data_IF_798947516363
#
_entry.id   IF_798947516363
#
_cell.length_a   1.000
_cell.length_b   1.000
_cell.length_c   1.000
_cell.angle_alpha   90.00
_cell.angle_beta   90.00
_cell.angle_gamma   90.00
#
_symmetry.space_group_name_H-M   'P 1'
#
loop_
_entity.id
_entity.type
_entity.pdbx_description
1 polymer ?
#
# COMPACT_ATOMS: atom_id res chain seq x y z
N UNK A 1 39.01 -14.61 48.82
CA UNK A 1 39.77 -13.31 48.49
C UNK A 1 38.94 -12.81 47.57
N UNK A 2 38.48 -11.83 47.24
CA UNK A 2 37.92 -10.62 46.29
C UNK A 2 39.04 -9.72 46.39
N UNK A 3 39.90 -9.60 45.43
CA UNK A 3 40.70 -7.98 45.39
C UNK A 3 39.93 -6.91 44.45
N UNK A 4 40.16 -5.88 45.71
CA UNK A 4 40.49 -4.29 45.08
C UNK A 4 39.18 -3.94 44.03
N UNK A 5 38.55 -2.87 43.97
CA UNK A 5 38.63 -1.66 43.47
C UNK A 5 38.88 -0.34 44.31
N UNK A 6 39.96 -0.26 43.49
CA UNK A 6 39.91 1.23 44.10
C UNK A 6 40.66 2.18 42.99
N UNK A 7 40.10 2.96 42.14
CA UNK A 7 40.63 4.59 42.64
C UNK A 7 40.04 5.53 42.02
N UNK A 8 39.60 6.52 42.22
CA UNK A 8 39.00 7.77 42.00
C UNK A 8 39.64 9.41 41.33
N UNK A 9 39.11 9.77 40.65
CA UNK A 9 38.93 11.04 40.55
C UNK A 9 40.21 11.91 39.60
N UNK A 10 39.79 13.11 39.21
CA UNK A 10 41.18 14.34 38.58
C UNK A 10 40.84 14.14 36.90
N UNK A 11 40.59 15.16 36.37
CA UNK A 11 40.56 16.75 36.03
C UNK A 11 40.00 17.47 35.18
N UNK A 12 39.09 18.69 35.85
CA UNK A 12 38.36 19.92 35.01
C UNK A 12 40.03 20.39 35.05
N UNK A 13 39.28 21.80 34.35
CA UNK A 13 39.98 23.20 33.94
C UNK A 13 41.17 23.33 32.11
N UNK A 14 40.72 24.00 31.48
CA UNK A 14 40.94 25.52 31.09
C UNK A 14 40.11 25.43 29.66
N UNK A 15 39.12 26.70 29.67
CA UNK A 15 38.95 27.79 29.97
C UNK A 15 39.31 28.68 28.46
N UNK A 16 38.27 29.23 27.38
CA UNK A 16 38.78 30.49 26.65
C UNK A 16 40.14 30.97 25.94
N UNK A 17 40.01 31.56 25.02
CA UNK A 17 40.17 33.10 24.28
C UNK A 17 40.77 32.76 23.19
N UNK A 18 40.47 33.78 21.91
CA UNK A 18 39.15 35.01 21.71
C UNK A 18 39.94 35.55 20.20
N UNK A 19 38.95 35.72 19.78
CA UNK A 19 38.93 37.29 18.46
C UNK A 19 40.13 36.83 17.63
N UNK A 20 39.54 37.05 16.23
CA UNK A 20 39.70 38.28 15.67
C UNK A 20 39.96 38.73 14.87
N UNK A 21 40.12 39.33 13.27
CA UNK A 21 39.17 40.00 12.66
C UNK A 21 39.90 40.69 11.60
N UNK A 22 38.86 40.89 10.88
CA UNK A 22 38.47 41.99 9.42
C UNK A 22 39.39 42.24 8.59
N UNK A 23 38.75 41.91 7.29
CA UNK A 23 38.85 43.29 6.23
C UNK A 23 39.16 42.30 5.09
N UNK A 24 38.39 43.18 3.64
CA UNK A 24 37.52 44.39 3.16
C UNK A 24 36.51 44.07 1.86
N UNK A 25 36.17 44.95 2.23
CA UNK A 25 35.22 45.41 0.42
C UNK A 25 36.06 45.95 0.09
N UNK A 26 35.49 45.61 -1.43
CA UNK A 26 35.44 46.90 -2.77
C UNK A 26 35.29 46.03 -3.84
N UNK A 27 34.50 47.02 -4.50
CA UNK A 27 33.79 46.40 -5.62
C UNK A 27 34.45 47.08 -7.16
N UNK A 28 33.56 47.72 -8.21
CA UNK A 28 32.91 46.34 -9.32
C UNK A 28 33.30 46.25 -10.35
N UNK A 29 32.73 45.77 -11.08
CA UNK A 29 32.93 46.42 -13.23
C UNK A 29 31.57 45.49 -13.80
N UNK A 30 30.53 46.40 -14.40
CA UNK A 30 29.52 45.99 -15.26
C UNK A 30 29.79 45.38 -16.18
N UNK A 31 28.54 44.47 -16.32
CA UNK A 31 28.04 44.69 -18.28
C UNK A 31 26.88 43.75 -17.86
N UNK A 32 25.37 44.72 -17.66
CA UNK A 32 23.99 43.81 -18.73
C UNK A 32 24.13 42.82 -19.52
N UNK A 33 22.79 41.97 -18.87
CA UNK A 33 21.55 42.81 -20.34
C UNK A 33 20.13 41.57 -19.98
N UNK A 34 19.23 42.62 -18.88
CA UNK A 34 17.69 42.25 -19.63
C UNK A 34 17.19 41.28 -18.14
N UNK A 35 16.26 41.76 -17.22
CA UNK A 35 15.30 41.73 -17.17
C UNK A 35 13.55 41.61 -17.78
N UNK A 36 13.02 40.54 -17.61
CA UNK A 36 11.38 40.68 -17.81
C UNK A 36 11.17 39.88 -16.26
N UNK A 37 10.14 40.13 -15.83
CA UNK A 37 9.53 39.36 -14.66
C UNK A 37 7.86 40.33 -14.99
N UNK A 38 7.11 39.43 -15.43
CA UNK A 38 6.00 39.99 -14.79
C UNK A 38 5.23 38.84 -13.97
N UNK A 39 4.26 39.38 -12.95
CA UNK A 39 4.01 38.90 -11.78
C UNK A 39 2.34 38.62 -11.92
N UNK A 40 2.18 37.43 -11.44
CA UNK A 40 0.50 37.31 -10.51
C UNK A 40 -0.84 36.88 -11.21
N UNK A 41 -1.20 36.72 -10.74
CA UNK A 41 -3.02 36.08 -10.44
C UNK A 41 -3.88 36.33 -11.44
N UNK A 42 -4.91 34.94 -11.76
CA UNK A 42 -6.23 34.93 -11.27
C UNK A 42 -6.62 33.73 -11.55
N UNK A 43 -7.17 33.39 -10.38
CA UNK A 43 -8.27 32.76 -10.13
C UNK A 43 -9.38 32.11 -11.34
N UNK A 44 -9.75 30.56 -11.70
CA UNK A 44 -10.77 30.16 -11.90
C UNK A 44 -11.40 28.66 -11.57
N UNK A 45 -12.13 28.50 -10.73
CA UNK A 45 -13.02 27.30 -10.40
C UNK A 45 -13.80 27.22 -11.67
N UNK A 46 -13.72 26.31 -12.82
CA UNK A 46 -14.86 25.66 -13.61
C UNK A 46 -15.45 24.63 -12.95
N UNK A 47 -16.78 24.64 -12.04
CA UNK A 47 -18.05 23.61 -12.25
C UNK A 47 -18.09 23.11 -13.66
N UNK A 48 -18.23 21.31 -13.83
CA UNK A 48 -19.15 21.44 -15.19
C UNK A 48 -20.60 20.59 -14.36
N UNK A 49 -21.34 21.48 -14.34
CA UNK A 49 -22.92 21.40 -14.19
C UNK A 49 -23.29 20.57 -15.51
N UNK A 50 -23.46 19.24 -15.51
CA UNK A 50 -24.61 19.10 -16.55
C UNK A 50 -25.64 18.96 -16.47
N UNK A 51 -26.79 19.87 -16.86
CA UNK A 51 -28.27 19.63 -16.80
C UNK A 51 -28.91 18.81 -17.12
N UNK A 52 -29.88 18.00 -16.89
CA UNK A 52 -31.07 17.03 -16.90
C UNK A 52 -31.70 17.26 -18.44
N UNK A 53 -31.87 16.60 -19.15
CA UNK A 53 -33.61 16.66 -20.34
C UNK A 53 -33.75 15.11 -20.10
N UNK A 54 -34.57 15.43 -19.65
CA UNK A 54 -35.65 14.12 -19.86
C UNK A 54 -36.83 13.86 -21.20
N UNK A 55 -36.51 12.91 -21.63
CA UNK A 55 -37.76 12.70 -22.97
C UNK A 55 -38.20 11.59 -22.36
N UNK A 56 -39.39 10.78 -21.85
CA UNK A 56 -40.18 9.30 -21.89
C UNK A 56 -40.69 9.26 -23.24
N UNK A 57 -40.82 7.92 -23.70
CA UNK A 57 -42.17 7.49 -23.91
C UNK A 57 -41.82 5.77 -23.94
N UNK A 58 -43.09 5.49 -23.80
CA UNK A 58 -43.52 3.99 -23.74
C UNK A 58 -44.21 3.54 -24.89
N UNK A 59 -44.11 2.19 -25.35
CA UNK A 59 -45.28 0.93 -25.36
C UNK A 59 -44.42 0.38 -26.42
N UNK A 60 -45.19 -0.97 -25.68
CA UNK A 60 -45.04 -2.22 -26.00
C UNK A 60 -45.74 -3.36 -27.62
N UNK A 61 -44.70 -4.03 -27.53
CA UNK A 61 -45.71 -5.12 -27.92
C UNK A 61 -44.86 -6.74 -28.53
N UNK A 62 -45.61 -7.45 -27.75
CA UNK A 62 -45.06 -9.12 -27.76
C UNK A 62 -44.91 -9.69 -28.40
N UNK A 63 -44.45 -11.00 -28.74
CA UNK A 63 -43.85 -12.27 -28.99
C UNK A 63 -43.47 -13.08 -28.39
N UNK A 64 -44.08 -14.25 -27.81
CA UNK A 64 -43.50 -15.38 -27.71
C UNK A 64 -43.20 -16.21 -28.23
N UNK A 65 -42.38 -17.48 -27.84
CA UNK A 65 -42.41 -19.24 -27.88
C UNK A 65 -41.32 -19.50 -27.92
N UNK A 66 -41.04 -20.52 -26.84
CA UNK A 66 -39.92 -21.48 -27.26
C UNK A 66 -38.88 -21.81 -25.53
N UNK A 67 -39.31 -22.78 -24.58
CA UNK A 67 -39.23 -23.52 -23.71
C UNK A 67 -37.61 -24.23 -23.87
N UNK A 68 -36.61 -24.00 -23.14
CA UNK A 68 -36.18 -25.60 -22.36
C UNK A 68 -35.46 -24.99 -20.95
N UNK A 69 -36.17 -25.09 -20.05
CA UNK A 69 -36.17 -25.32 -18.27
C UNK A 69 -35.29 -26.52 -18.45
N UNK A 70 -33.94 -26.26 -18.19
CA UNK A 70 -32.74 -26.82 -17.41
C UNK A 70 -32.71 -26.02 -15.54
N UNK A 71 -33.22 -26.91 -15.09
CA UNK A 71 -33.11 -26.66 -13.46
C UNK A 71 -32.18 -25.72 -13.03
N UNK A 72 -32.47 -24.50 -12.23
CA UNK A 72 -31.77 -23.82 -12.24
C UNK A 72 -30.73 -24.05 -10.75
N UNK A 73 -29.65 -24.32 -11.06
CA UNK A 73 -28.46 -24.72 -10.14
C UNK A 73 -28.45 -24.02 -9.37
N UNK A 74 -29.58 -23.64 -7.86
CA UNK A 74 -29.15 -23.00 -6.97
C UNK A 74 -28.06 -22.64 -6.32
N UNK A 75 -26.58 -22.45 -6.87
CA UNK A 75 -25.72 -22.03 -5.94
C UNK A 75 -26.28 -21.69 -4.76
N UNK A 76 -26.45 -21.89 -3.80
CA UNK A 76 -26.88 -21.23 -2.37
C UNK A 76 -25.89 -20.60 -2.42
N UNK A 77 -26.12 -19.03 -2.10
CA UNK A 77 -25.30 -17.72 -2.44
C UNK A 77 -24.61 -18.02 -0.85
N UNK A 78 -25.23 -18.24 0.00
CA UNK A 78 -25.06 -18.50 1.56
C UNK A 78 -23.62 -19.50 1.69
N UNK A 79 -23.57 -20.54 0.69
CA UNK A 79 -22.37 -21.58 0.80
C UNK A 79 -21.31 -20.96 0.50
N UNK A 80 -21.70 -20.04 -1.07
CA UNK A 80 -20.42 -19.21 -1.92
C UNK A 80 -19.61 -18.22 -0.33
N UNK A 81 -20.61 -17.61 0.72
CA UNK A 81 -20.53 -16.52 1.38
C UNK A 81 -18.98 -16.70 2.38
N UNK A 82 -19.65 -18.54 2.61
CA UNK A 82 -18.56 -19.19 4.19
C UNK A 82 -16.88 -19.86 3.40
N UNK A 83 -17.46 -19.44 2.07
CA UNK A 83 -15.86 -19.65 1.22
C UNK A 83 -15.09 -18.65 0.86
N UNK A 84 -15.20 -17.23 1.21
CA UNK A 84 -14.92 -15.80 0.65
C UNK A 84 -14.83 -15.76 2.19
N UNK A 85 -13.71 -15.11 2.83
CA UNK A 85 -13.27 -14.23 3.82
C UNK A 85 -12.54 -13.27 2.97
N UNK A 86 -13.19 -11.79 3.70
CA UNK A 86 -12.78 -10.79 3.46
C UNK A 86 -12.97 -9.54 4.77
N UNK A 87 -11.91 -8.85 4.87
CA UNK A 87 -11.93 -7.90 5.36
C UNK A 87 -12.56 -6.37 5.07
N UNK A 88 -13.58 -5.89 5.86
CA UNK A 88 -14.24 -4.80 5.03
C UNK A 88 -12.97 -3.41 5.03
N UNK A 89 -12.21 -2.78 4.16
CA UNK A 89 -11.61 -1.22 4.01
C UNK A 89 -11.96 -0.46 3.62
N UNK A 90 -11.81 0.55 3.78
CA UNK A 90 -11.95 1.38 3.45
C UNK A 90 -11.22 1.96 1.86
N UNK A 91 -11.95 2.09 0.73
CA UNK A 91 -10.99 2.08 -0.53
C UNK A 91 -10.71 3.30 -0.49
N UNK A 92 -9.01 2.90 -0.90
CA UNK A 92 -8.39 4.83 -1.03
C UNK A 92 -7.81 4.58 -2.20
N UNK A 93 -7.81 5.69 -2.99
CA UNK A 93 -6.95 6.07 -4.38
C UNK A 93 -5.97 6.86 -3.91
N UNK A 94 -4.15 6.26 -4.55
CA UNK A 94 -3.05 6.94 -4.56
C UNK A 94 -2.89 8.52 -5.28
N UNK A 95 -2.40 9.66 -4.80
CA UNK A 95 -2.88 10.62 -5.14
C UNK A 95 -1.68 11.28 -6.49
N UNK A 96 -0.34 10.01 -6.07
CA UNK A 96 0.95 9.93 -7.45
C UNK A 96 0.83 8.67 -7.68
N UNK A 97 2.14 8.68 -8.37
CA UNK A 97 2.54 7.35 -8.90
C UNK A 97 3.48 6.41 -8.04
N UNK A 98 4.30 7.24 -6.99
CA UNK A 98 5.11 6.96 -6.57
C UNK A 98 4.38 6.84 -4.65
N UNK A 99 2.89 6.89 -5.08
CA UNK A 99 2.48 6.85 -3.48
C UNK A 99 1.89 5.77 -3.51
N UNK A 100 2.07 4.82 -3.95
CA UNK A 100 1.30 3.23 -3.32
C UNK A 100 1.23 2.78 -2.39
N UNK A 101 2.44 2.64 -1.64
CA UNK A 101 3.26 2.19 -0.45
C UNK A 101 2.36 3.24 0.81
N UNK A 102 2.40 4.50 1.13
CA UNK A 102 1.73 5.14 2.03
C UNK A 102 0.12 5.50 2.02
N UNK A 103 -0.97 4.89 0.69
CA UNK A 103 -2.31 4.56 0.15
C UNK A 103 -2.58 3.30 0.89
N UNK A 104 -1.58 2.19 0.57
CA UNK A 104 -1.81 0.77 1.44
C UNK A 104 -1.80 0.86 2.41
N UNK A 105 -0.58 1.75 3.24
CA UNK A 105 -0.62 1.85 5.02
C UNK A 105 -1.66 2.52 4.87
N UNK A 106 -2.42 3.48 4.89
CA UNK A 106 -3.30 4.07 5.15
C UNK A 106 -4.49 3.67 5.05
N UNK A 107 -5.09 2.90 3.66
CA UNK A 107 -5.92 1.55 4.13
C UNK A 107 -5.82 0.77 5.25
N UNK A 108 -5.09 0.31 5.39
CA UNK A 108 -4.51 -0.84 6.64
C UNK A 108 -4.90 -0.35 8.12
N UNK A 109 -4.31 0.88 8.33
CA UNK A 109 -4.71 1.99 9.75
C UNK A 109 -6.22 2.31 9.52
N UNK A 110 -6.31 2.07 8.42
CA UNK A 110 -8.20 2.59 8.38
C UNK A 110 -8.94 1.55 8.64
N UNK A 111 -8.55 0.32 8.37
CA UNK A 111 -9.27 -1.12 8.77
C UNK A 111 -9.12 -1.12 10.27
N UNK A 112 -8.28 -0.58 11.05
CA UNK A 112 -8.16 -0.40 12.29
C UNK A 112 -8.37 0.31 13.16
N UNK A 113 -9.23 1.04 12.55
CA UNK A 113 -10.28 2.45 13.04
C UNK A 113 -8.96 3.78 13.04
N UNK A 114 -7.59 3.71 12.42
CA UNK A 114 -6.64 4.99 12.72
C UNK A 114 -6.84 5.49 11.18
N UNK A 115 -7.31 6.96 11.32
CA UNK A 115 -6.80 8.18 10.01
C UNK A 115 -5.75 8.38 10.25
N UNK A 116 -4.54 8.19 9.20
CA UNK A 116 -3.50 9.07 9.36
C UNK A 116 -3.59 9.35 7.67
N UNK A 117 -3.30 10.79 6.95
CA UNK A 117 -3.14 11.58 5.52
C UNK A 117 -1.77 10.39 4.40
N UNK A 118 -2.28 10.26 3.86
CA UNK A 118 -0.95 9.53 3.20
C UNK A 118 -0.40 10.74 2.60
N UNK A 119 -0.07 12.13 2.89
CA UNK A 119 1.07 12.91 2.98
C UNK A 119 1.93 12.77 4.27
N UNK A 120 1.12 12.31 5.07
CA UNK A 120 1.79 12.47 6.03
C UNK A 120 2.65 10.90 6.76
N UNK A 121 2.00 10.13 5.79
CA UNK A 121 2.81 8.37 5.71
C UNK A 121 4.11 8.59 4.94
N UNK A 122 3.47 9.02 3.34
CA UNK A 122 4.82 9.51 2.67
C UNK A 122 5.99 10.46 3.15
N UNK A 123 5.44 11.20 4.30
CA UNK A 123 6.72 12.07 4.64
C UNK A 123 7.47 11.25 5.74
N UNK A 124 6.59 10.19 6.55
CA UNK A 124 7.53 9.03 7.86
C UNK A 124 7.60 8.36 7.06
N UNK A 125 7.22 7.72 5.65
CA UNK A 125 8.01 6.76 5.19
C UNK A 125 8.80 6.96 4.04
N UNK A 126 9.87 8.14 4.05
CA UNK A 126 10.72 8.90 3.19
C UNK A 126 10.49 8.21 1.29
N UNK A 127 9.33 8.25 1.40
CA UNK A 127 8.48 8.59 -0.14
C UNK A 127 9.40 9.31 -0.79
N UNK A 128 9.90 8.64 -2.05
CA UNK A 128 10.88 10.14 -2.98
C UNK A 128 10.32 9.45 -4.47
N UNK A 129 10.78 10.54 -4.95
CA UNK A 129 10.41 10.54 -6.64
C UNK A 129 11.20 9.88 -7.21
N UNK A 130 11.84 8.95 -6.49
CA UNK A 130 13.56 7.62 -7.78
C UNK A 130 12.54 6.52 -7.48
N UNK A 131 12.40 6.25 -6.83
CA UNK A 131 12.03 4.47 -5.84
C UNK A 131 10.54 4.75 -5.48
N UNK A 132 9.77 5.81 -5.10
CA UNK A 132 8.66 5.99 -3.75
C UNK A 132 9.22 5.19 -2.63
N UNK A 133 8.66 4.01 -2.40
CA UNK A 133 9.01 3.51 -0.87
C UNK A 133 9.39 2.44 -0.28
N UNK A 134 10.31 2.38 0.62
CA UNK A 134 10.64 1.02 0.28
C UNK A 134 10.51 -0.03 1.31
N UNK A 135 9.83 -0.77 1.19
CA UNK A 135 8.80 -2.07 2.47
C UNK A 135 9.31 -1.85 3.51
N UNK A 136 10.62 -1.79 3.91
CA UNK A 136 11.27 -1.83 5.14
C UNK A 136 10.58 -0.66 5.71
N UNK A 137 10.77 0.64 5.46
CA UNK A 137 10.38 2.02 6.05
C UNK A 137 9.00 1.73 5.95
N UNK A 138 7.35 1.40 5.08
CA UNK A 138 6.59 1.14 5.21
C UNK A 138 6.00 0.45 6.13
N UNK A 139 6.87 -0.99 6.50
CA UNK A 139 6.10 -1.70 7.50
C UNK A 139 6.54 -1.06 9.17
N UNK A 140 7.92 -0.33 9.10
CA UNK A 140 8.20 0.35 10.41
C UNK A 140 7.10 1.65 10.83
N UNK A 141 6.41 2.05 10.27
CA UNK A 141 5.63 3.03 9.85
C UNK A 141 4.32 2.43 10.24
N UNK A 142 3.86 1.58 9.87
CA UNK A 142 2.71 0.86 9.95
C UNK A 142 2.52 0.37 11.42
N UNK A 143 4.00 -0.43 11.87
CA UNK A 143 3.99 -0.93 12.70
C UNK A 143 3.87 -0.01 14.08
N UNK A 144 4.87 1.16 13.72
CA UNK A 144 4.79 2.41 14.50
C UNK A 144 3.35 3.04 15.17
N UNK A 145 2.14 2.91 14.25
CA UNK A 145 1.33 3.63 14.43
C UNK A 145 0.16 2.49 14.72
N UNK A 146 0.26 1.21 14.49
CA UNK A 146 -0.55 -0.02 15.12
C UNK A 146 -0.03 -0.71 16.45
N UNK A 147 1.21 -0.19 16.74
CA UNK A 147 1.29 -1.15 18.15
C UNK A 147 2.62 -0.11 18.71
N UNK A 148 2.74 0.77 18.68
CA UNK A 148 3.68 1.55 19.19
C UNK A 148 5.29 1.82 18.82
N UNK A 149 5.54 0.76 18.11
CA UNK A 149 7.23 0.20 17.76
C UNK A 149 7.48 -0.17 16.29
N UNK A 150 8.31 0.46 15.84
CA UNK A 150 8.28 0.02 14.38
C UNK A 150 9.10 -1.04 13.97
N UNK A 151 9.61 -1.83 15.01
CA UNK A 151 9.70 -3.60 14.79
C UNK A 151 9.79 -4.59 15.61
N UNK A 152 8.93 -5.16 15.64
CA UNK A 152 8.53 -6.57 16.49
C UNK A 152 9.63 -7.45 16.54
N UNK A 153 10.07 -7.26 17.90
CA UNK A 153 10.81 -8.77 18.54
C UNK A 153 10.17 -9.98 18.46
N UNK A 154 10.53 -10.96 19.03
CA UNK A 154 10.11 -12.47 18.02
C UNK A 154 9.11 -12.80 20.35
N UNK A 155 8.20 -12.84 19.20
CA UNK A 155 6.44 -13.57 20.08
C UNK A 155 6.01 -12.22 20.24
N UNK A 156 6.23 -11.15 19.57
CA UNK A 156 5.38 -9.44 19.59
C UNK A 156 4.74 -9.34 18.54
N UNK A 157 3.20 -9.04 19.14
CA UNK A 157 2.64 -8.31 17.84
C UNK A 157 3.37 -7.52 16.62
N UNK A 158 3.00 -7.78 15.58
CA UNK A 158 3.58 -6.93 14.74
C UNK A 158 3.68 -7.27 12.92
N UNK A 159 3.51 -6.45 12.58
CA UNK A 159 3.62 -7.04 10.66
C UNK A 159 5.42 -7.10 10.97
N UNK A 160 5.48 -8.30 9.92
CA UNK A 160 6.83 -8.72 9.34
C UNK A 160 7.39 -8.84 8.06
N UNK A 161 8.39 -8.73 7.42
CA UNK A 161 8.44 -8.33 5.86
C UNK A 161 8.85 -10.19 6.12
N UNK A 162 8.36 -10.67 4.67
CA UNK A 162 8.91 -11.73 4.10
C UNK A 162 9.55 -11.47 3.17
N UNK A 163 10.42 -12.62 2.63
CA UNK A 163 11.13 -12.56 1.17
C UNK A 163 10.77 -13.68 0.47
N UNK A 164 9.78 -13.43 -0.26
CA UNK A 164 9.24 -14.66 -1.68
C UNK A 164 10.70 -15.16 -2.48
N UNK A 165 11.08 -16.47 -2.22
CA UNK A 165 11.59 -17.11 -3.26
C UNK A 165 11.18 -17.62 -4.06
N UNK A 166 10.41 -18.82 -4.30
CA UNK A 166 9.32 -19.28 -4.67
C UNK A 166 8.04 -19.22 -4.79
N UNK A 167 7.67 -19.36 -6.42
CA UNK A 167 5.97 -19.61 -5.91
C UNK A 167 5.50 -20.96 -6.53
N UNK A 168 6.26 -21.76 -6.56
CA UNK A 168 5.97 -23.01 -7.11
C UNK A 168 5.15 -23.12 -5.67
N UNK A 169 3.76 -23.93 -6.45
CA UNK A 169 2.35 -24.50 -5.45
C UNK A 169 2.96 -25.27 -4.22
N UNK A 170 4.10 -26.28 -4.45
CA UNK A 170 4.71 -27.41 -3.46
C UNK A 170 5.73 -27.04 -2.90
N UNK A 171 5.71 -25.36 -2.80
CA UNK A 171 7.14 -24.58 -2.10
C UNK A 171 6.48 -24.61 -0.69
N UNK A 172 7.97 -24.15 0.07
CA UNK A 172 7.68 -23.95 1.69
C UNK A 172 7.36 -22.14 1.29
N UNK A 173 7.66 -21.53 0.96
CA UNK A 173 6.60 -20.19 1.00
C UNK A 173 5.44 -20.17 0.58
N UNK A 174 4.84 -21.10 -0.36
CA UNK A 174 3.44 -21.18 -0.85
C UNK A 174 2.94 -21.76 0.20
N UNK A 175 3.29 -22.73 1.17
CA UNK A 175 2.64 -22.97 2.35
C UNK A 175 2.38 -22.01 3.32
N UNK A 176 3.87 -21.24 4.18
CA UNK A 176 3.36 -20.35 4.78
C UNK A 176 2.88 -19.19 4.19
N UNK A 177 2.87 -18.68 3.19
CA UNK A 177 2.19 -17.52 2.83
C UNK A 177 0.72 -17.57 2.84
N UNK A 178 0.42 -19.02 2.51
CA UNK A 178 -1.46 -19.25 2.83
C UNK A 178 -1.66 -19.29 3.80
N UNK A 179 -1.23 -20.31 4.80
CA UNK A 179 -0.45 -19.93 6.71
C UNK A 179 -1.13 -18.36 7.49
N UNK A 180 0.12 -17.92 6.64
CA UNK A 180 0.22 -16.54 7.30
C UNK A 180 -1.21 -15.63 6.57
N UNK A 181 -1.38 -15.43 5.56
CA UNK A 181 -2.41 -15.01 4.75
C UNK A 181 -3.93 -15.35 6.00
N UNK A 182 -4.40 -16.77 6.08
CA UNK A 182 -5.34 -17.12 7.02
C UNK A 182 -5.37 -16.56 8.14
N UNK A 183 -4.15 -16.21 8.43
CA UNK A 183 -3.97 -16.25 9.97
C UNK A 183 -4.24 -14.27 10.18
N UNK A 184 -3.52 -13.60 9.66
CA UNK A 184 -4.27 -12.83 9.55
C UNK A 184 -5.22 -11.90 9.21
N UNK A 185 -5.98 -12.35 8.01
CA UNK A 185 -7.69 -12.36 7.57
C UNK A 185 -8.38 -12.44 8.70
N UNK A 186 -8.24 -13.92 9.26
CA UNK A 186 -9.06 -14.43 10.31
C UNK A 186 -9.02 -13.75 11.50
N UNK A 187 -8.23 -13.00 11.74
CA UNK A 187 -7.71 -12.38 13.19
C UNK A 187 -8.01 -10.57 13.01
N UNK A 188 -8.60 -10.23 11.64
CA UNK A 188 -8.75 -9.00 11.33
C UNK A 188 -7.81 -7.70 11.12
N UNK A 189 -6.82 -8.35 10.16
CA UNK A 189 -5.40 -8.04 10.08
C UNK A 189 -5.15 -8.02 8.25
N UNK A 190 -5.13 -6.98 7.46
CA UNK A 190 -5.16 -7.12 6.23
C UNK A 190 -3.41 -6.94 6.09
N UNK A 191 -3.06 -7.78 4.53
CA UNK A 191 -1.43 -8.02 4.09
C UNK A 191 -0.84 -6.81 3.56
N UNK A 192 0.16 -6.08 3.32
CA UNK A 192 0.52 -5.85 2.44
C UNK A 192 1.47 -6.46 1.82
N UNK A 193 1.25 -6.17 -0.02
CA UNK A 193 1.93 -6.80 -1.00
C UNK A 193 2.43 -6.45 -1.65
N UNK A 194 3.60 -6.26 -2.58
CA UNK A 194 4.74 -5.71 -3.25
C UNK A 194 4.67 -6.96 -4.45
N UNK A 195 4.04 -6.38 -5.53
CA UNK A 195 4.53 -6.68 -6.94
C UNK A 195 5.01 -6.54 -7.77
N UNK A 196 5.52 -6.44 -9.27
CA UNK A 196 5.75 -6.56 -10.33
C UNK A 196 4.18 -6.00 -11.16
N UNK A 197 3.99 -4.63 -11.52
CA UNK A 197 2.80 -4.56 -12.53
C UNK A 197 2.94 -4.78 -13.57
N UNK A 198 4.10 -5.43 -14.17
CA UNK A 198 4.02 -5.95 -15.76
C UNK A 198 3.43 -7.55 -15.66
N UNK A 199 3.74 -7.84 -14.53
CA UNK A 199 3.03 -9.41 -14.47
C UNK A 199 1.52 -9.53 -14.16
N UNK A 200 1.30 -8.78 -13.73
CA UNK A 200 -0.52 -8.25 -12.95
C UNK A 200 -1.62 -7.75 -14.46
N UNK A 201 -1.10 -6.61 -15.05
CA UNK A 201 -1.40 -5.76 -15.93
C UNK A 201 -0.61 -5.59 -17.05
N UNK A 202 -1.22 -6.33 -18.12
CA UNK A 202 0.03 -5.80 -19.50
C UNK A 202 -0.09 -4.72 -19.95
N UNK A 203 1.12 -4.37 -20.43
CA UNK A 203 1.58 -2.87 -20.86
C UNK A 203 2.24 -1.92 -19.85
N UNK A 204 2.16 -2.20 -18.25
CA UNK A 204 2.76 -1.78 -17.17
C UNK A 204 4.06 -2.01 -16.46
N UNK A 205 4.59 -1.05 -15.95
CA UNK A 205 5.71 -1.40 -15.25
C UNK A 205 6.46 -0.83 -13.94
N UNK A 206 7.10 -1.55 -13.08
CA UNK A 206 7.72 -0.99 -11.76
C UNK A 206 6.71 -1.73 -10.69
N UNK A 207 7.24 -1.51 -9.49
CA UNK A 207 6.54 -2.50 -8.32
C UNK A 207 5.32 -1.91 -7.62
N UNK A 208 4.75 -2.95 -7.26
CA UNK A 208 3.51 -1.88 -6.72
C UNK A 208 3.00 -2.33 -5.48
N UNK A 209 2.52 -1.47 -4.14
CA UNK A 209 2.11 -2.03 -3.29
C UNK A 209 0.38 -2.01 -3.35
N UNK A 210 0.18 -2.85 -2.72
CA UNK A 210 -1.32 -3.52 -2.77
C UNK A 210 -1.74 -3.64 -1.10
N UNK A 211 -3.12 -4.15 -0.70
CA UNK A 211 -3.32 -4.62 0.38
C UNK A 211 -4.17 -5.89 -0.06
N UNK A 212 -3.82 -6.74 1.08
CA UNK A 212 -4.08 -8.02 0.65
C UNK A 212 -5.36 -7.88 1.85
N UNK A 213 -6.94 -8.07 1.35
CA UNK A 213 -7.91 -7.65 2.41
C UNK A 213 -8.66 -9.05 2.32
N UNK A 214 -7.91 -10.53 1.87
CA UNK A 214 -9.01 -11.59 2.20
C UNK A 214 -8.80 -13.18 1.35
N UNK A 215 -9.10 -13.84 1.63
CA UNK A 215 -8.56 -15.40 0.62
C UNK A 215 -10.25 -15.90 0.29
N UNK A 216 -9.76 -16.97 -0.74
CA UNK A 216 -11.15 -17.95 -0.98
C UNK A 216 -10.34 -19.22 -0.96
N UNK A 217 -12.07 -20.21 -0.83
CA UNK A 217 -11.21 -21.86 -0.09
C UNK A 217 -11.64 -22.48 -1.13
N UNK A 218 -10.89 -23.55 -1.88
CA UNK A 218 -11.80 -24.19 -2.64
C UNK A 218 -13.37 -24.59 -2.03
N UNK A 219 -14.18 -25.65 -2.80
CA UNK A 219 -15.44 -26.53 -2.26
C UNK A 219 -15.27 -27.20 -1.03
N UNK A 220 -13.72 -27.86 -0.90
CA UNK A 220 -14.15 -28.55 0.27
C UNK A 220 -13.16 -27.92 1.58
N UNK A 221 -13.05 -26.81 1.58
CA UNK A 221 -12.50 -25.60 2.18
C UNK A 221 -10.98 -26.34 2.77
N UNK A 222 -10.13 -27.18 2.05
CA UNK A 222 -8.81 -27.55 2.64
C UNK A 222 -7.97 -26.54 2.03
N UNK A 223 -7.70 -25.70 0.98
CA UNK A 223 -6.88 -24.92 0.55
C UNK A 223 -7.62 -23.77 0.37
N UNK A 224 -6.33 -22.46 -0.01
CA UNK A 224 -6.59 -21.26 -0.79
C UNK A 224 -6.35 -21.49 -1.60
N UNK A 225 -7.19 -20.77 -3.18
CA UNK A 225 -7.18 -21.00 -3.91
C UNK A 225 -7.63 -19.27 -4.50
N UNK A 226 -7.71 -18.13 -3.80
CA UNK A 226 -7.83 -16.78 -4.56
C UNK A 226 -7.67 -16.01 -2.98
N UNK A 227 -6.94 -14.98 -3.57
CA UNK A 227 -6.54 -13.70 -2.41
C UNK A 227 -7.09 -12.50 -3.41
N UNK A 228 -7.49 -11.71 -2.10
CA UNK A 228 -8.50 -10.55 -2.39
C UNK A 228 -6.97 -9.52 -2.03
N UNK A 229 -7.23 -8.40 -2.52
CA UNK A 229 -6.60 -7.06 -2.31
C UNK A 229 -6.82 -5.88 -3.19
N UNK A 230 -6.88 -4.84 -2.14
CA UNK A 230 -7.42 -3.46 -3.25
C UNK A 230 -6.01 -2.56 -3.67
N UNK A 231 -6.10 -2.49 -5.22
CA UNK A 231 -5.54 -1.88 -5.62
C UNK A 231 -5.52 -0.20 -5.73
N UNK A 232 -5.10 0.50 -5.61
CA UNK A 232 -4.50 1.98 -4.86
C UNK A 232 -4.68 2.79 -6.10
N UNK A 233 -4.01 2.22 -7.23
CA UNK A 233 -4.11 2.85 -8.34
C UNK A 233 -5.07 3.54 -9.10
N UNK A 234 -5.34 4.56 -9.14
CA UNK A 234 -6.24 5.43 -9.83
C UNK A 234 -6.63 4.76 -11.43
N UNK A 235 -5.35 4.15 -11.98
CA UNK A 235 -5.10 3.40 -12.94
C UNK A 235 -6.15 2.09 -13.33
N UNK A 236 -6.45 1.44 -12.54
CA UNK A 236 -7.47 0.23 -11.85
C UNK A 236 -8.79 0.37 -11.38
N UNK A 237 -9.09 1.39 -11.11
CA UNK A 237 -10.18 1.56 -10.60
C UNK A 237 -11.26 1.31 -11.71
N UNK A 238 -12.49 0.77 -11.28
CA UNK A 238 -13.71 0.70 -11.67
C UNK A 238 -14.96 1.37 -10.72
N UNK A 239 -16.65 1.61 -11.24
CA UNK A 239 -17.31 1.76 -11.12
C UNK A 239 -17.90 1.35 -10.38
N UNK A 240 -17.91 -0.16 -10.24
CA UNK A 240 -18.40 -1.20 -9.54
C UNK A 240 -17.62 -1.78 -8.13
N UNK A 241 -16.58 -2.42 -8.71
CA UNK A 241 -15.10 -2.93 -7.32
C UNK A 241 -14.32 -1.85 -6.92
N UNK A 242 -14.16 -0.71 -7.78
CA UNK A 242 -13.01 0.05 -7.55
C UNK A 242 -11.32 -0.79 -7.95
N UNK A 243 -10.77 -0.59 -6.85
CA UNK A 243 -9.22 -1.31 -6.99
C UNK A 243 -9.60 -2.95 -6.52
N UNK A 244 -10.53 -3.33 -6.27
CA UNK A 244 -10.83 -4.52 -5.67
C UNK A 244 -10.24 -5.58 -6.56
N UNK A 245 -9.01 -6.56 -6.61
CA UNK A 245 -8.51 -7.82 -7.53
C UNK A 245 -8.95 -9.19 -6.57
N UNK A 246 -8.74 -9.92 -7.72
CA UNK A 246 -8.69 -11.39 -7.19
C UNK A 246 -7.86 -12.23 -8.11
N UNK A 247 -6.51 -12.95 -7.86
CA UNK A 247 -5.75 -13.63 -8.03
C UNK A 247 -5.85 -14.94 -7.67
N UNK A 248 -4.98 -15.78 -8.04
CA UNK A 248 -4.27 -17.18 -7.27
C UNK A 248 -3.12 -17.03 -6.45
N UNK A 249 -2.47 -17.41 -5.43
CA UNK A 249 -1.83 -17.20 -4.27
C UNK A 249 -0.43 -17.85 -5.35
N UNK A 250 -0.31 -18.44 -6.65
CA UNK A 250 0.89 -19.15 -7.37
C UNK A 250 1.16 -17.47 -8.14
N UNK A 251 -0.06 -16.97 -9.09
CA UNK A 251 0.10 -15.65 -9.56
C UNK A 251 0.86 -14.28 -8.54
N UNK A 252 0.31 -14.59 -7.34
CA UNK A 252 0.44 -12.98 -6.85
C UNK A 252 2.41 -13.39 -6.69
N UNK A 253 2.69 -14.51 -6.31
CA UNK A 253 4.01 -15.10 -5.67
C UNK A 253 4.84 -14.87 -6.55
N UNK A 254 4.08 -15.21 -8.14
CA UNK A 254 5.05 -15.22 -9.01
C UNK A 254 5.73 -13.74 -9.73
N UNK A 255 4.40 -12.74 -9.48
CA UNK A 255 4.77 -11.59 -9.41
C UNK A 255 5.42 -10.78 -8.73
N UNK A 256 5.51 -11.50 -7.13
CA UNK A 256 6.50 -11.27 -6.40
C UNK A 256 7.87 -11.51 -6.53
N UNK A 257 8.13 -12.40 -7.04
CA UNK A 257 9.28 -13.07 -7.33
C UNK A 257 9.98 -11.89 -8.72
N UNK A 258 9.88 -11.42 -9.44
CA UNK A 258 10.37 -10.25 -10.50
C UNK A 258 10.47 -8.82 -9.90
N UNK A 259 10.32 -9.19 -8.50
CA UNK A 259 10.35 -7.18 -7.60
C UNK A 259 11.90 -7.10 -6.98
N UNK A 260 12.49 -6.02 -7.27
CA UNK A 260 14.00 -6.00 -6.30
C UNK A 260 13.46 -6.04 -4.95
N UNK A 261 11.91 -5.54 -4.67
CA UNK A 261 12.16 -5.57 -3.27
C UNK A 261 10.93 -7.06 -3.10
N UNK A 262 10.84 -8.54 -2.95
CA UNK A 262 10.04 -9.46 -3.67
C UNK A 262 9.48 -9.24 -2.22
N UNK A 263 8.86 -8.94 -1.39
CA UNK A 263 7.98 -8.84 -0.15
C UNK A 263 6.84 -9.15 -0.24
N UNK A 264 5.90 -9.66 1.19
CA UNK A 264 5.09 -9.25 1.65
C UNK A 264 4.96 -8.96 3.13
N UNK A 265 4.16 -8.41 3.90
CA UNK A 265 3.74 -8.66 4.93
C UNK A 265 2.63 -8.90 5.91
N UNK A 266 2.83 -9.31 6.65
CA UNK A 266 1.96 -10.59 7.41
C UNK A 266 1.99 -10.09 9.42
#
# INVERSE_FOLDING_TARGET
MKCIKLLSLILAILFFTACGNQGKVAKPLDSSSSVSSKKSSSNSSTFYSSKETSSDSVSSSSSASGSQEGPPVQETEEGSLQLRHRLEVPMQVQRAWNTCAPTTVSMMLASRGIDISQEQLAEEMGTDANFGTHNANAIQVLNQHLFGYPAPTDGQAGYRLETVKSSSSNSIDMRLFKERLKKNIDAGYPLYYTFDNSKMYPGRSGEHNVIGIGYELNSDASDIIGVYYIDPSYTVQDPVYGGLKKVTPQELLAAMLTCQEPNYAW
#
